data_IF_669960655637
#
_entry.id   IF_669960655637
#
_cell.length_a   1.000
_cell.length_b   1.000
_cell.length_c   1.000
_cell.angle_alpha   90.00
_cell.angle_beta   90.00
_cell.angle_gamma   90.00
#
_symmetry.space_group_name_H-M   'P 1'
#
loop_
_entity.id
_entity.type
_entity.pdbx_description
1 polymer ?
#
# COMPACT_ATOMS: atom_id res chain seq x y z
N UNK A 1 -5.33 8.44 25.80
CA UNK A 1 -5.30 8.49 24.38
C UNK A 1 -5.19 7.49 23.93
N UNK A 2 -4.29 6.38 24.05
CA UNK A 2 -4.11 4.86 23.78
C UNK A 2 -5.64 4.10 23.60
N UNK A 3 -6.10 4.24 24.49
CA UNK A 3 -7.87 3.46 24.89
C UNK A 3 -8.67 4.37 23.95
N UNK A 4 -8.56 5.13 23.80
CA UNK A 4 -9.83 5.65 22.56
C UNK A 4 -9.41 5.65 21.39
N UNK A 5 -7.70 5.94 21.08
CA UNK A 5 -7.12 5.10 19.43
C UNK A 5 -7.96 3.55 19.16
N UNK A 6 -7.68 2.57 20.28
CA UNK A 6 -7.76 1.26 20.07
C UNK A 6 -8.88 0.70 20.24
N UNK A 7 -10.62 1.79 20.84
CA UNK A 7 -11.59 1.31 21.22
C UNK A 7 -12.24 1.91 19.54
N UNK A 8 -11.65 3.01 18.51
CA UNK A 8 -11.96 3.55 17.20
C UNK A 8 -12.38 2.36 16.66
N UNK A 9 -13.56 2.18 16.00
CA UNK A 9 -14.55 1.83 15.40
C UNK A 9 -14.05 1.38 14.17
N UNK A 10 -13.19 2.67 13.26
CA UNK A 10 -12.24 2.16 11.85
C UNK A 10 -11.63 2.22 11.84
N UNK A 11 -10.41 2.36 10.84
CA UNK A 11 -9.31 2.38 10.55
C UNK A 11 -8.30 3.50 11.06
N UNK A 12 -7.15 3.04 11.74
CA UNK A 12 -6.47 4.66 12.28
C UNK A 12 -4.80 4.24 11.37
N UNK A 13 -4.24 5.69 10.92
CA UNK A 13 -3.16 5.26 10.30
C UNK A 13 -2.31 6.18 10.99
N UNK A 14 -1.49 6.09 12.04
CA UNK A 14 -0.71 6.60 12.86
C UNK A 14 0.84 6.76 12.35
N UNK A 15 1.07 8.28 12.53
CA UNK A 15 3.24 8.18 11.94
C UNK A 15 3.35 8.76 13.49
N UNK A 16 4.24 8.12 14.09
CA UNK A 16 4.89 8.77 15.40
C UNK A 16 6.14 8.64 15.50
N UNK A 17 6.89 9.51 16.24
CA UNK A 17 8.18 9.18 16.73
C UNK A 17 8.14 8.44 18.12
N UNK A 18 7.33 8.39 18.82
CA UNK A 18 6.77 7.46 20.07
C UNK A 18 6.67 6.01 19.73
N UNK A 19 7.42 5.12 20.02
CA UNK A 19 7.56 4.10 20.09
C UNK A 19 6.67 3.35 20.97
N UNK A 20 6.56 4.13 22.39
CA UNK A 20 5.15 3.32 23.31
C UNK A 20 3.65 3.09 22.80
N UNK A 21 3.82 4.46 22.36
CA UNK A 21 2.24 4.81 21.55
C UNK A 21 2.25 3.33 20.42
N UNK A 22 2.71 3.17 19.44
CA UNK A 22 3.17 2.57 18.41
C UNK A 22 3.13 0.97 18.95
N UNK A 23 3.72 0.46 19.91
CA UNK A 23 3.37 -0.62 20.40
C UNK A 23 2.27 -1.36 21.41
N UNK A 24 1.51 -0.26 21.76
CA UNK A 24 0.44 -0.28 22.34
C UNK A 24 -0.97 -0.40 21.74
N UNK A 25 -1.25 0.43 20.28
CA UNK A 25 -2.12 0.23 19.49
C UNK A 25 -1.91 0.04 18.15
N UNK A 26 -0.50 -0.46 17.87
CA UNK A 26 -0.73 -0.84 16.31
C UNK A 26 -0.81 -2.31 16.18
N UNK A 27 -1.73 -3.01 15.33
CA UNK A 27 -1.29 -4.34 14.86
C UNK A 27 -1.08 -4.58 13.39
N UNK A 28 -0.75 -3.75 12.64
CA UNK A 28 0.21 -3.80 11.77
C UNK A 28 0.82 -2.88 11.35
N UNK A 29 2.16 -3.05 10.67
CA UNK A 29 3.16 -2.13 10.64
C UNK A 29 3.74 -2.06 9.21
N UNK A 30 3.39 -0.68 8.82
CA UNK A 30 3.86 -0.25 7.84
C UNK A 30 5.54 0.19 7.81
N UNK A 31 6.94 -0.63 7.12
CA UNK A 31 7.92 0.06 7.04
C UNK A 31 8.75 0.83 5.63
N UNK A 32 8.74 1.95 5.62
CA UNK A 32 9.25 2.83 4.37
C UNK A 32 10.93 2.62 4.26
N UNK A 33 11.53 1.64 3.90
CA UNK A 33 12.72 1.91 3.27
C UNK A 33 13.32 1.86 1.75
N UNK A 34 13.93 2.86 1.34
CA UNK A 34 14.68 2.26 -0.15
C UNK A 34 13.74 2.76 -1.06
N UNK A 35 11.88 3.96 -0.72
CA UNK A 35 10.51 3.99 -1.85
C UNK A 35 10.25 2.91 -1.83
N UNK A 36 10.54 1.34 -1.21
CA UNK A 36 9.37 0.36 -1.12
C UNK A 36 8.76 0.35 0.44
N UNK A 37 7.40 -0.15 0.21
CA UNK A 37 6.63 -0.15 1.50
C UNK A 37 6.74 -1.63 1.81
N UNK A 38 7.09 -1.92 3.40
CA UNK A 38 6.79 -3.12 3.54
C UNK A 38 5.75 -3.79 4.67
N UNK A 39 4.69 -4.77 3.99
CA UNK A 39 3.91 -4.67 4.81
C UNK A 39 3.49 -6.17 5.76
N UNK A 40 4.09 -5.32 6.86
CA UNK A 40 4.10 -6.54 8.07
C UNK A 40 2.42 -6.51 8.56
N UNK A 41 2.02 -7.68 8.93
CA UNK A 41 0.81 -8.09 9.92
C UNK A 41 1.05 -8.45 11.03
N UNK A 42 1.11 -7.38 12.06
CA UNK A 42 1.33 -7.76 13.18
C UNK A 42 1.66 -7.06 14.51
N UNK A 43 2.34 -6.86 15.24
CA UNK A 43 2.53 -5.96 16.31
C UNK A 43 3.94 -5.50 16.04
N UNK A 44 4.28 -4.25 17.05
CA UNK A 44 5.87 -3.82 16.68
C UNK A 44 6.95 -5.18 17.39
N UNK A 45 6.18 -6.11 18.23
CA UNK A 45 7.15 -6.94 18.97
C UNK A 45 7.76 -8.02 18.25
N UNK A 46 6.51 -8.23 17.55
CA UNK A 46 6.80 -9.25 16.58
C UNK A 46 7.21 -8.77 15.28
N UNK A 47 7.03 -7.52 14.51
CA UNK A 47 8.36 -7.25 13.61
C UNK A 47 9.43 -7.20 14.52
N UNK A 48 9.96 -6.72 15.10
CA UNK A 48 11.18 -7.20 15.66
C UNK A 48 11.89 -8.35 15.54
N UNK A 49 11.15 -9.36 16.29
CA UNK A 49 11.36 -10.46 16.00
C UNK A 49 11.82 -10.88 14.74
N UNK A 50 10.74 -10.58 13.82
CA UNK A 50 11.13 -11.21 12.68
C UNK A 50 11.95 -10.62 11.74
N UNK A 51 12.43 -8.95 12.07
CA UNK A 51 13.52 -8.55 11.54
C UNK A 51 14.77 -9.17 12.13
N UNK A 52 14.92 -10.13 13.31
CA UNK A 52 15.97 -10.67 14.04
C UNK A 52 15.71 -12.17 13.49
N UNK A 53 14.72 -12.76 13.05
CA UNK A 53 14.72 -13.97 12.62
C UNK A 53 14.78 -14.52 11.22
N UNK A 54 14.74 -13.24 10.27
CA UNK A 54 14.41 -13.03 8.97
C UNK A 54 13.27 -14.17 8.35
N UNK A 55 12.19 -14.10 8.89
CA UNK A 55 11.16 -15.23 8.41
C UNK A 55 10.65 -14.57 7.67
N UNK A 56 10.00 -13.55 7.49
CA UNK A 56 8.89 -12.88 6.48
C UNK A 56 9.80 -12.90 5.59
N UNK A 57 9.88 -13.74 4.75
CA UNK A 57 10.19 -14.17 3.10
C UNK A 57 9.13 -14.08 2.46
N UNK A 58 7.79 -12.89 2.84
CA UNK A 58 7.23 -12.65 1.84
C UNK A 58 7.46 -12.23 0.69
N UNK A 59 7.25 -12.46 -0.46
CA UNK A 59 7.06 -11.81 -1.75
C UNK A 59 7.09 -9.98 -1.69
N UNK A 60 8.02 -10.42 -3.17
CA UNK A 60 8.71 -9.37 -3.54
C UNK A 60 7.94 -7.97 -3.64
N UNK A 61 8.65 -7.28 -2.10
CA UNK A 61 7.13 -5.82 -1.78
C UNK A 61 7.03 -4.89 -3.30
N UNK A 62 8.46 -4.26 -3.98
CA UNK A 62 8.56 -3.78 -5.07
C UNK A 62 7.00 -4.24 -6.11
N UNK A 63 7.52 -5.57 -6.33
CA UNK A 63 6.25 -5.75 -7.38
C UNK A 63 4.81 -5.57 -6.42
N UNK A 64 4.47 -5.53 -5.54
CA UNK A 64 3.94 -5.97 -4.18
C UNK A 64 3.52 -3.74 -4.21
N UNK A 65 3.75 -3.15 -4.08
CA UNK A 65 3.98 -2.11 -4.68
C UNK A 65 3.57 -0.97 -5.54
N UNK A 66 4.13 -1.56 -6.74
CA UNK A 66 3.45 -1.40 -8.00
C UNK A 66 2.18 -2.00 -8.54
N UNK A 67 1.61 -2.90 -7.50
CA UNK A 67 0.32 -3.51 -7.69
C UNK A 67 -0.86 -2.47 -7.11
N UNK A 68 -0.21 -2.08 -5.87
CA UNK A 68 -0.79 -0.73 -5.22
C UNK A 68 -0.98 0.71 -6.12
N UNK A 69 0.21 1.10 -6.18
CA UNK A 69 0.20 2.25 -7.06
C UNK A 69 -0.68 1.94 -7.67
N UNK A 70 -0.35 1.02 -9.09
CA UNK A 70 -1.62 0.88 -10.04
C UNK A 70 -2.91 1.19 -9.75
N UNK A 71 -3.34 0.32 -9.30
CA UNK A 71 -4.88 0.27 -8.29
C UNK A 71 -4.99 1.72 -7.97
N UNK A 72 -4.45 2.34 -7.33
CA UNK A 72 -4.50 3.69 -6.74
C UNK A 72 -4.58 4.74 -8.36
N UNK A 73 -3.69 4.43 -9.19
CA UNK A 73 -3.88 5.59 -10.20
C UNK A 73 -4.80 5.43 -11.28
N UNK A 74 -5.14 3.75 -11.52
CA UNK A 74 -6.78 3.37 -11.97
C UNK A 74 -7.92 4.04 -11.15
N UNK A 75 -7.86 4.10 -10.08
CA UNK A 75 -9.17 4.58 -9.03
C UNK A 75 -9.10 6.37 -9.15
N UNK A 76 -8.13 6.92 -9.40
CA UNK A 76 -7.82 7.93 -9.77
C UNK A 76 -8.50 8.42 -11.22
N UNK A 77 -8.15 7.35 -12.30
CA UNK A 77 -8.19 7.81 -13.86
C UNK A 77 -9.84 7.45 -13.91
N UNK A 78 -10.47 6.53 -13.10
CA UNK A 78 -11.94 6.08 -12.94
C UNK A 78 -12.93 7.60 -12.56
N UNK A 79 -12.28 7.97 -11.42
CA UNK A 79 -12.77 8.98 -10.76
C UNK A 79 -12.65 10.51 -11.55
N UNK A 80 -12.09 10.49 -12.66
CA UNK A 80 -11.93 12.11 -13.09
C UNK A 80 -12.84 11.82 -14.45
N UNK A 81 -13.09 12.93 -14.29
CA UNK A 81 -14.09 13.26 -15.73
C UNK A 81 -13.41 13.34 -17.23
N UNK A 82 -13.85 12.24 -17.97
CA UNK A 82 -13.60 11.75 -19.03
C UNK A 82 -13.41 13.30 -20.28
N UNK A 83 -11.78 13.37 -20.73
CA UNK A 83 -11.67 14.60 -21.48
C UNK A 83 -12.53 14.70 -23.01
N UNK A 84 -12.94 15.67 -23.06
CA UNK A 84 -13.85 15.94 -24.12
C UNK A 84 -13.23 16.10 -25.41
N UNK A 85 -11.72 16.59 -25.85
CA UNK A 85 -10.69 16.54 -27.34
C UNK A 85 -10.66 14.87 -27.12
N UNK A 86 -10.69 14.92 -28.75
CA UNK A 86 -10.63 13.77 -29.33
C UNK A 86 -9.13 13.16 -29.23
N UNK A 87 -8.19 14.27 -29.35
CA UNK A 87 -6.83 13.42 -29.28
C UNK A 87 -6.39 13.25 -27.91
N UNK A 88 -6.77 13.82 -26.82
CA UNK A 88 -6.73 13.78 -25.20
C UNK A 88 -7.45 12.63 -24.73
N UNK A 89 -8.52 12.13 -25.54
CA UNK A 89 -9.29 10.96 -25.35
C UNK A 89 -8.70 9.70 -25.51
N UNK A 90 -8.03 10.09 -27.01
CA UNK A 90 -6.79 8.94 -27.32
C UNK A 90 -6.26 8.56 -26.32
N UNK A 91 -5.15 9.46 -26.31
CA UNK A 91 -4.07 9.20 -24.95
C UNK A 91 -4.48 8.67 -23.71
N UNK A 92 -5.89 9.51 -23.41
CA UNK A 92 -6.11 8.90 -22.12
C UNK A 92 -7.11 7.19 -22.06
N UNK A 93 -7.31 6.77 -23.50
CA UNK A 93 -7.98 5.25 -23.11
C UNK A 93 -6.28 4.33 -23.51
N UNK A 94 -5.38 5.26 -24.27
CA UNK A 94 -3.94 4.66 -24.35
C UNK A 94 -3.32 3.95 -23.18
N UNK A 95 -3.67 5.36 -22.22
CA UNK A 95 -2.76 5.07 -20.79
C UNK A 95 -3.80 4.40 -20.15
N UNK A 96 -5.00 4.19 -19.81
CA UNK A 96 -5.56 3.25 -19.37
C UNK A 96 -5.73 1.82 -19.63
N UNK A 97 -5.67 1.83 -20.84
CA UNK A 97 -5.46 0.41 -21.37
C UNK A 97 -3.95 -0.37 -21.21
N UNK A 98 -2.73 0.52 -20.89
CA UNK A 98 -1.12 0.13 -20.39
C UNK A 98 -1.31 -0.56 -18.84
N UNK A 99 -1.85 0.57 -17.86
CA UNK A 99 -1.80 0.30 -16.82
C UNK A 99 -2.97 -1.00 -16.42
N UNK A 100 -3.84 -1.29 -16.83
CA UNK A 100 -4.86 -2.11 -16.66
C UNK A 100 -4.19 -3.81 -16.95
N UNK A 101 -3.18 -3.57 -18.10
CA UNK A 101 -2.57 -4.65 -18.70
C UNK A 101 -1.46 -4.88 -18.07
N UNK A 102 -0.51 -3.61 -17.08
CA UNK A 102 0.45 -3.70 -16.20
C UNK A 102 0.09 -4.75 -15.02
N UNK A 103 -1.18 -4.12 -14.70
CA UNK A 103 -1.89 -4.55 -13.28
C UNK A 103 -2.19 -6.00 -13.46
N UNK A 104 -2.45 -6.67 -14.86
CA UNK A 104 -2.82 -8.19 -15.05
C UNK A 104 -1.85 -8.78 -14.81
N UNK A 105 -0.70 -8.42 -15.43
CA UNK A 105 0.59 -9.11 -15.28
C UNK A 105 1.37 -8.98 -14.34
N UNK A 106 1.20 -8.34 -13.82
CA UNK A 106 1.65 -8.68 -12.47
C UNK A 106 1.04 -9.01 -11.36
N UNK A 107 -0.39 -8.87 -11.50
CA UNK A 107 -1.40 -9.59 -10.51
C UNK A 107 -1.88 -11.12 -11.02
N UNK A 108 -1.53 -11.73 -12.05
CA UNK A 108 -1.28 -13.03 -12.84
C UNK A 108 -0.18 -13.77 -12.58
N UNK A 109 0.89 -13.45 -12.49
CA UNK A 109 1.93 -14.61 -11.82
C UNK A 109 1.65 -14.73 -10.17
N UNK A 110 0.89 -15.73 -10.37
CA UNK A 110 0.86 -17.46 -9.51
C UNK A 110 1.43 -18.53 -9.93
#
# INVERSE_FOLDING_TARGET
MEVALAAYPGSVILVSHDRYLVQKVANRIWEIQEGVVRDFHGTLDAYRVNLETGTDRRDDPERDNEIRKLRYELALYLSGDEPTNEDAKIQWWADLHERRRRLRELAGKE
#
